data_IF_746800435604
#
_entry.id   IF_746800435604
#
_cell.length_a   1.000
_cell.length_b   1.000
_cell.length_c   1.000
_cell.angle_alpha   90.00
_cell.angle_beta   90.00
_cell.angle_gamma   90.00
#
_symmetry.space_group_name_H-M   'P 1'
#
loop_
_entity.id
_entity.type
_entity.pdbx_description
1 polymer ?
#
# COMPACT_ATOMS: atom_id res chain seq x y z
N UNK A 1 0.78 3.02 35.99
CA UNK A 1 1.52 3.94 35.06
C UNK A 1 1.97 3.05 33.62
N UNK A 2 1.18 2.81 32.68
CA UNK A 2 1.29 1.86 31.24
C UNK A 2 2.23 2.74 30.91
N UNK A 3 3.81 2.66 31.07
CA UNK A 3 4.71 3.44 30.49
C UNK A 3 4.26 2.21 28.56
N UNK A 4 3.49 3.41 28.07
CA UNK A 4 3.46 3.31 26.10
C UNK A 4 5.10 3.08 25.72
N UNK A 5 5.32 1.35 26.18
CA UNK A 5 6.57 0.92 24.84
C UNK A 5 6.07 0.45 23.91
N UNK A 6 6.16 1.64 22.92
CA UNK A 6 5.52 1.66 21.68
C UNK A 6 7.25 2.11 21.03
N UNK A 7 7.81 0.83 20.06
CA UNK A 7 9.10 0.57 19.60
C UNK A 7 8.78 1.32 17.46
N UNK A 8 8.85 2.83 18.23
CA UNK A 8 8.94 3.69 17.36
C UNK A 8 9.47 3.08 15.75
N UNK A 9 10.53 2.78 15.88
CA UNK A 9 11.55 2.39 15.10
C UNK A 9 11.05 1.32 14.64
N UNK A 10 10.29 0.48 14.97
CA UNK A 10 9.69 -0.84 14.39
C UNK A 10 8.91 -0.65 13.65
N UNK A 11 7.69 0.53 13.98
CA UNK A 11 6.59 0.71 12.99
C UNK A 11 6.81 1.15 11.78
N UNK A 12 8.10 2.60 12.00
CA UNK A 12 8.44 2.98 10.83
C UNK A 12 9.45 1.98 9.76
N UNK A 13 10.08 0.93 10.29
CA UNK A 13 10.54 0.07 9.59
C UNK A 13 9.19 -0.65 8.93
N UNK A 14 8.65 -1.18 9.30
CA UNK A 14 7.43 -1.83 8.72
C UNK A 14 6.50 -1.52 8.08
N UNK A 15 6.68 0.01 7.95
CA UNK A 15 6.02 1.04 7.44
C UNK A 15 6.70 1.10 5.94
N UNK A 16 8.03 0.98 6.20
CA UNK A 16 8.92 1.56 4.73
C UNK A 16 9.04 -0.11 4.06
N UNK A 17 8.85 -1.50 5.10
CA UNK A 17 8.89 -2.66 4.42
C UNK A 17 7.85 -2.89 3.19
N UNK A 18 6.60 -2.51 4.09
CA UNK A 18 5.19 -2.31 3.21
C UNK A 18 4.94 -1.85 2.05
N UNK A 19 6.13 -0.42 2.12
CA UNK A 19 5.99 0.32 0.71
C UNK A 19 6.50 -0.57 -0.14
N UNK A 20 8.13 -1.11 0.15
CA UNK A 20 8.12 -1.77 -0.65
C UNK A 20 7.30 -3.23 -1.28
N UNK A 21 7.02 -3.79 -0.67
CA UNK A 21 6.38 -4.73 -1.09
C UNK A 21 4.90 -3.80 -1.63
N UNK A 22 4.43 -2.71 -1.86
CA UNK A 22 3.66 -1.62 -2.58
C UNK A 22 4.19 -1.67 -3.78
N UNK A 23 5.05 -1.23 -4.15
CA UNK A 23 6.24 -1.02 -5.13
C UNK A 23 6.19 -2.34 -6.38
N UNK A 24 7.10 -3.70 -5.53
CA UNK A 24 6.72 -4.52 -5.58
C UNK A 24 5.61 -5.04 -6.65
N UNK A 25 3.77 -4.62 -6.54
CA UNK A 25 2.86 -5.57 -6.34
C UNK A 25 2.53 -4.07 -7.69
N UNK A 26 3.23 -2.97 -7.50
CA UNK A 26 2.56 -1.74 -8.62
C UNK A 26 3.63 -2.48 -9.82
N UNK A 27 4.61 -2.57 -9.70
CA UNK A 27 5.53 -3.20 -10.73
C UNK A 27 4.75 -4.61 -11.07
N UNK A 28 4.59 -5.29 -10.88
CA UNK A 28 3.75 -6.88 -11.10
C UNK A 28 2.67 -6.45 -12.18
N UNK A 29 1.79 -5.83 -11.18
CA UNK A 29 0.22 -4.93 -11.97
C UNK A 29 0.66 -4.46 -13.76
N UNK A 30 1.92 -3.69 -13.46
CA UNK A 30 2.42 -2.88 -14.92
C UNK A 30 2.62 -3.82 -15.77
N UNK A 31 3.18 -4.49 -15.30
CA UNK A 31 4.00 -6.12 -16.44
C UNK A 31 2.29 -6.94 -16.81
N UNK A 32 1.59 -7.25 -15.83
CA UNK A 32 0.36 -8.02 -16.04
C UNK A 32 -0.55 -7.16 -16.96
N UNK A 33 -0.90 -6.11 -16.85
CA UNK A 33 -1.53 -4.94 -17.94
C UNK A 33 -0.93 -4.53 -19.09
N UNK A 34 0.47 -4.65 -19.31
CA UNK A 34 1.00 -4.55 -20.63
C UNK A 34 0.57 -5.78 -21.32
N UNK A 35 0.97 -7.37 -21.05
CA UNK A 35 1.01 -8.19 -21.24
C UNK A 35 -0.50 -8.62 -21.89
N UNK A 36 -1.37 -8.10 -21.05
CA UNK A 36 -3.07 -8.97 -21.00
C UNK A 36 -3.85 -7.70 -22.42
N UNK A 37 -3.17 -6.38 -22.58
CA UNK A 37 -3.41 -5.76 -23.95
C UNK A 37 -3.00 -6.07 -24.81
N UNK A 38 -1.53 -6.45 -24.78
CA UNK A 38 -1.01 -6.97 -26.06
C UNK A 38 -1.95 -8.22 -26.84
N UNK A 39 -2.82 -8.68 -25.78
CA UNK A 39 -3.62 -10.32 -26.97
C UNK A 39 -4.87 -9.28 -27.26
N UNK A 40 -5.36 -7.61 -27.36
CA UNK A 40 -6.45 -6.89 -27.69
C UNK A 40 -6.60 -7.22 -28.82
N UNK A 41 -7.87 -7.76 -29.78
CA UNK A 41 -7.58 -7.41 -31.19
C UNK A 41 -7.34 -9.19 -31.70
N UNK A 42 -6.79 -9.71 -31.58
CA UNK A 42 -6.04 -11.24 -32.04
C UNK A 42 -6.99 -12.16 -32.30
N UNK A 43 -8.29 -11.85 -31.65
CA UNK A 43 -9.22 -13.03 -31.72
C UNK A 43 -10.17 -13.43 -33.21
N UNK A 44 -10.17 -12.23 -34.01
CA UNK A 44 -10.72 -11.99 -35.47
C UNK A 44 -11.88 -11.38 -35.06
N UNK A 45 -12.40 -11.28 -36.49
CA UNK A 45 -13.59 -10.48 -36.85
C UNK A 45 -15.08 -10.97 -36.54
N UNK A 46 -15.24 -12.25 -36.72
CA UNK A 46 -16.55 -13.04 -36.70
C UNK A 46 -16.55 -12.96 -35.43
N UNK A 47 -17.90 -13.71 -35.37
CA UNK A 47 -19.16 -14.09 -33.77
C UNK A 47 -18.04 -14.69 -33.17
N UNK A 48 -17.35 -15.79 -33.27
CA UNK A 48 -16.34 -16.64 -32.29
C UNK A 48 -15.68 -15.14 -31.50
N UNK A 49 -14.60 -14.27 -32.51
CA UNK A 49 -13.73 -13.25 -31.36
C UNK A 49 -14.08 -12.36 -30.96
N UNK A 50 -15.51 -12.09 -31.57
CA UNK A 50 -15.93 -11.52 -30.89
C UNK A 50 -16.75 -11.45 -29.33
N UNK A 51 -17.26 -12.63 -29.32
CA UNK A 51 -17.55 -13.35 -27.99
C UNK A 51 -16.44 -13.72 -26.99
N UNK A 52 -15.35 -13.91 -27.72
CA UNK A 52 -14.25 -14.00 -26.66
C UNK A 52 -13.50 -12.69 -26.29
N UNK A 53 -13.79 -12.10 -27.38
CA UNK A 53 -13.42 -10.58 -26.61
C UNK A 53 -14.02 -9.76 -26.03
N UNK A 54 -15.53 -10.29 -25.70
CA UNK A 54 -16.27 -9.42 -24.78
C UNK A 54 -15.96 -10.18 -23.48
N UNK A 55 -16.02 -11.65 -23.37
CA UNK A 55 -15.65 -12.41 -21.78
C UNK A 55 -14.40 -12.30 -21.67
N UNK A 56 -13.76 -12.01 -22.63
CA UNK A 56 -11.95 -11.77 -22.20
C UNK A 56 -12.06 -10.61 -21.54
N UNK A 57 -12.47 -9.53 -22.20
CA UNK A 57 -12.12 -8.39 -21.94
C UNK A 57 -13.23 -7.47 -20.35
N UNK A 58 -13.83 -8.24 -20.02
CA UNK A 58 -14.47 -8.36 -18.69
C UNK A 58 -13.60 -9.12 -17.97
N UNK A 59 -12.54 -9.87 -18.14
CA UNK A 59 -11.68 -10.59 -17.40
C UNK A 59 -10.55 -9.55 -16.91
N UNK A 60 -9.87 -9.23 -17.79
CA UNK A 60 -9.39 -8.33 -17.92
C UNK A 60 -9.58 -6.72 -17.20
N UNK A 61 -10.32 -6.41 -17.19
CA UNK A 61 -11.28 -5.12 -16.56
C UNK A 61 -11.14 -5.89 -15.24
N UNK A 62 -11.97 -6.51 -14.34
CA UNK A 62 -11.79 -7.32 -13.17
C UNK A 62 -10.82 -7.85 -12.75
N UNK A 63 -9.33 -7.85 -13.43
CA UNK A 63 -8.43 -8.04 -13.03
C UNK A 63 -7.69 -6.96 -12.80
N UNK A 64 -7.68 -5.76 -13.78
CA UNK A 64 -7.31 -4.29 -13.54
C UNK A 64 -7.77 -3.40 -13.06
N UNK A 65 -9.15 -3.76 -12.18
CA UNK A 65 -9.46 -3.29 -11.25
C UNK A 65 -8.82 -3.99 -9.99
N UNK A 66 -8.50 -5.04 -9.56
CA UNK A 66 -8.41 -5.97 -8.23
C UNK A 66 -6.92 -5.78 -7.63
N UNK A 67 -5.88 -5.54 -9.35
CA UNK A 67 -4.39 -5.21 -8.82
C UNK A 67 -4.88 -3.77 -8.76
N UNK A 68 -5.39 -3.09 -8.99
CA UNK A 68 -5.37 -1.45 -8.92
C UNK A 68 -5.81 -1.31 -7.04
N UNK A 69 -6.64 -2.29 -6.85
CA UNK A 69 -7.23 -1.67 -5.33
C UNK A 69 -6.40 -2.51 -4.61
N UNK A 70 -5.97 -3.37 -4.99
CA UNK A 70 -4.77 -4.23 -3.92
C UNK A 70 -3.45 -3.15 -3.77
N UNK A 71 -3.37 -2.67 -4.95
CA UNK A 71 -2.31 -1.74 -4.39
C UNK A 71 -2.26 -0.57 -3.83
N UNK A 72 -3.40 -0.13 -3.59
CA UNK A 72 -3.70 1.24 -3.03
C UNK A 72 -3.93 0.85 -1.59
N UNK A 73 -4.30 -0.25 -1.41
CA UNK A 73 -4.59 -1.09 -0.12
C UNK A 73 -3.29 -0.78 0.66
N UNK A 74 -2.18 -1.58 0.02
CA UNK A 74 -1.00 -1.77 0.52
C UNK A 74 -0.61 -0.27 0.82
N UNK A 75 -0.13 0.90 -0.33
CA UNK A 75 0.17 1.78 0.35
C UNK A 75 -0.58 2.43 1.39
N UNK A 76 -1.72 2.57 1.23
CA UNK A 76 -2.93 3.14 2.49
C UNK A 76 -2.05 2.68 4.06
N UNK A 77 -2.34 1.26 4.09
CA UNK A 77 -1.78 0.50 5.50
C UNK A 77 -0.41 1.07 5.76
N UNK A 78 0.66 1.11 4.43
CA UNK A 78 2.10 1.61 4.60
C UNK A 78 2.07 3.30 5.42
N UNK A 79 1.54 3.88 4.92
CA UNK A 79 0.87 5.31 5.39
C UNK A 79 0.38 5.15 7.20
N UNK A 80 -0.77 4.40 7.15
CA UNK A 80 -0.79 4.17 8.59
C UNK A 80 0.51 4.05 9.55
N UNK A 81 0.93 2.90 9.31
CA UNK A 81 2.21 2.58 9.81
C UNK A 81 3.63 4.05 10.01
N UNK A 82 3.25 5.03 8.95
CA UNK A 82 4.60 5.33 8.98
C UNK A 82 3.94 7.11 10.06
N UNK A 83 2.16 6.93 9.81
CA UNK A 83 1.54 8.32 10.91
C UNK A 83 1.56 7.61 12.20
N UNK A 84 1.38 6.60 12.26
CA UNK A 84 1.57 5.99 13.78
C UNK A 84 2.85 5.96 14.43
N UNK A 85 3.99 5.74 13.71
CA UNK A 85 5.57 5.98 14.27
C UNK A 85 5.26 7.22 14.68
N UNK A 86 5.06 8.33 13.64
CA UNK A 86 5.33 9.94 14.06
C UNK A 86 4.52 10.20 14.82
N UNK A 87 3.02 10.16 15.47
CA UNK A 87 2.48 10.56 16.18
C UNK A 87 3.17 9.75 17.90
N UNK A 88 3.53 8.40 17.86
CA UNK A 88 4.03 8.00 18.93
C UNK A 88 5.41 9.02 19.27
N UNK A 89 6.10 8.91 18.44
CA UNK A 89 7.25 9.65 18.07
C UNK A 89 7.16 10.67 19.43
N UNK A 90 6.25 11.65 18.37
CA UNK A 90 5.83 12.99 18.95
C UNK A 90 4.97 13.01 20.37
N UNK A 91 4.62 11.63 21.03
CA UNK A 91 4.03 11.92 22.37
C UNK A 91 5.39 12.00 23.08
N UNK A 92 6.28 10.54 22.92
CA UNK A 92 7.38 10.66 23.67
C UNK A 92 7.59 11.71 23.98
N UNK A 93 8.54 12.83 23.05
CA UNK A 93 8.78 14.06 23.12
C UNK A 93 8.57 14.66 23.93
N UNK A 94 7.43 14.81 23.66
CA UNK A 94 6.45 16.14 24.70
C UNK A 94 6.29 15.43 26.11
N UNK A 95 6.28 14.00 26.50
CA UNK A 95 6.20 13.64 27.84
C UNK A 95 7.34 13.90 28.23
N UNK A 96 8.54 13.79 27.40
CA UNK A 96 10.42 13.63 28.15
C UNK A 96 10.60 14.82 28.17
N UNK A 97 9.67 16.18 27.76
CA UNK A 97 10.34 18.02 27.69
C UNK A 97 8.98 18.31 28.79
N UNK A 98 8.26 17.58 29.61
CA UNK A 98 7.43 18.04 30.22
C UNK A 98 7.43 17.54 31.22
N UNK A 99 8.20 16.46 31.76
CA UNK A 99 9.37 15.78 32.56
C UNK A 99 10.57 16.93 33.03
N UNK A 100 10.96 16.82 32.02
CA UNK A 100 12.43 17.73 32.09
C UNK A 100 12.08 19.18 32.98
N UNK A 101 10.81 19.89 31.98
CA UNK A 101 10.35 21.22 32.94
C UNK A 101 9.96 21.30 34.23
N UNK A 102 9.53 20.01 34.51
CA UNK A 102 8.82 19.98 35.86
C UNK A 102 10.15 19.22 37.15
N UNK A 103 11.08 18.47 36.55
CA UNK A 103 12.50 18.63 36.76
C UNK A 103 13.76 19.56 37.67
N UNK A 104 13.48 20.37 36.64
CA UNK A 104 14.79 21.45 36.92
C UNK A 104 14.00 23.00 37.57
N UNK A 105 12.85 22.29 38.38
CA UNK A 105 12.62 23.26 39.68
C UNK A 105 12.82 23.02 41.38
N UNK A 106 13.92 22.50 41.15
CA UNK A 106 14.49 22.14 42.60
C UNK A 106 15.48 22.30 43.06
#
# INVERSE_FOLDING_TARGET
>A
MTSLDVDTDKLGKSGADMDEVAEKIKLIRDDYLDKITTYHGCWGDGEFGEKFAEKYLEGVDAARKGVRELSEALSGSSQSLKDAADDFSRQQQQITESLSQHGGRR
#
